data_IF_836886443164
#
_entry.id   IF_836886443164
#
_cell.length_a   1.000
_cell.length_b   1.000
_cell.length_c   1.000
_cell.angle_alpha   90.00
_cell.angle_beta   90.00
_cell.angle_gamma   90.00
#
_symmetry.space_group_name_H-M   'P 1'
#
loop_
_entity.id
_entity.type
_entity.pdbx_description
1 polymer ?
#
# COMPACT_ATOMS: atom_id res chain seq x y z
N UNK A 1 5.82 9.92 2.50
CA UNK A 1 4.98 10.17 3.63
C UNK A 1 5.48 9.30 4.34
N UNK A 2 5.86 9.52 5.89
CA UNK A 2 6.25 8.75 6.94
C UNK A 2 4.90 8.96 8.27
N UNK A 3 4.43 7.87 8.84
CA UNK A 3 3.70 8.24 10.30
C UNK A 3 3.25 6.85 11.17
N UNK A 4 3.48 7.51 12.30
CA UNK A 4 2.97 6.75 13.60
C UNK A 4 1.11 6.05 13.04
N UNK A 5 1.34 4.80 13.78
CA UNK A 5 -0.22 4.14 13.21
C UNK A 5 -0.37 2.72 14.37
N UNK A 6 -0.29 2.81 15.49
CA UNK A 6 -0.74 1.68 16.41
C UNK A 6 0.13 0.69 16.26
N UNK A 7 1.43 1.81 16.74
CA UNK A 7 3.07 1.44 17.34
C UNK A 7 3.79 1.00 16.34
N UNK A 8 3.23 0.73 15.08
CA UNK A 8 4.06 0.55 13.60
C UNK A 8 4.18 2.06 12.83
N UNK A 9 5.33 1.71 11.76
CA UNK A 9 5.81 2.85 11.08
C UNK A 9 5.13 2.74 10.00
N UNK A 10 4.11 3.80 9.22
CA UNK A 10 4.02 3.36 8.04
C UNK A 10 4.41 4.21 7.31
N UNK A 11 4.08 3.52 6.35
CA UNK A 11 5.29 4.67 5.33
C UNK A 11 4.46 4.52 3.80
N UNK A 12 4.09 5.75 3.49
CA UNK A 12 2.82 6.01 2.49
C UNK A 12 4.10 5.91 1.19
N UNK A 13 3.83 5.67 -0.01
CA UNK A 13 4.66 5.37 -1.03
C UNK A 13 3.85 5.64 -2.10
N UNK A 14 3.33 6.94 -3.16
CA UNK A 14 2.16 6.91 -4.30
C UNK A 14 3.14 6.47 -4.97
N UNK A 15 4.05 5.52 -5.84
CA UNK A 15 5.03 5.16 -6.87
C UNK A 15 3.66 4.53 -7.60
N UNK A 16 4.12 5.37 -9.00
CA UNK A 16 3.22 4.80 -10.18
C UNK A 16 3.61 4.75 -11.37
N UNK A 17 4.77 4.89 -11.46
CA UNK A 17 5.37 4.87 -12.93
C UNK A 17 7.24 4.15 -12.77
N UNK A 18 7.64 4.20 -14.11
CA UNK A 18 8.98 3.09 -13.63
C UNK A 18 10.12 3.94 -12.69
N UNK A 19 10.11 5.06 -12.91
CA UNK A 19 11.16 5.91 -12.02
C UNK A 19 10.57 5.89 -10.71
N UNK A 20 9.35 6.07 -10.45
CA UNK A 20 9.04 5.80 -9.08
C UNK A 20 9.37 4.73 -8.18
N UNK A 21 9.51 3.33 -9.35
CA UNK A 21 9.40 2.36 -8.87
C UNK A 21 11.08 2.09 -8.55
N UNK A 22 11.83 2.68 -8.81
CA UNK A 22 13.01 2.55 -8.51
C UNK A 22 13.68 3.27 -7.61
N UNK A 23 12.98 4.39 -7.44
CA UNK A 23 13.18 5.05 -6.00
C UNK A 23 12.50 4.41 -4.53
N UNK A 24 11.45 3.61 -4.95
CA UNK A 24 10.99 2.84 -4.32
C UNK A 24 12.13 1.34 -3.83
N UNK A 25 12.74 0.95 -4.90
CA UNK A 25 13.53 0.14 -4.70
C UNK A 25 14.70 0.22 -3.69
N UNK A 26 15.23 1.74 -4.21
CA UNK A 26 16.54 2.27 -3.59
C UNK A 26 15.78 2.58 -1.62
N UNK A 27 14.55 2.79 -1.54
CA UNK A 27 13.84 3.08 -0.41
C UNK A 27 13.48 1.88 0.20
N UNK A 28 13.36 0.74 -0.33
CA UNK A 28 13.18 -0.35 0.46
C UNK A 28 14.46 -1.33 0.75
N UNK A 29 15.47 -0.69 -0.01
CA UNK A 29 16.87 -1.68 -0.10
C UNK A 29 17.68 -0.98 1.17
N UNK A 30 17.43 0.35 1.23
CA UNK A 30 17.41 0.64 3.10
C UNK A 30 17.00 0.70 4.23
N UNK A 31 16.50 0.02 4.29
CA UNK A 31 15.46 -0.41 5.53
C UNK A 31 16.48 -1.59 6.17
N UNK A 32 16.12 -1.28 7.15
CA UNK A 32 17.18 -2.26 7.98
C UNK A 32 16.28 -3.70 8.49
N UNK A 33 15.33 -3.91 7.93
CA UNK A 33 14.27 -5.09 8.14
C UNK A 33 13.40 -5.25 7.25
N UNK A 34 13.26 -6.32 6.46
CA UNK A 34 12.31 -6.34 5.50
C UNK A 34 10.31 -5.63 6.28
N UNK A 35 9.98 -4.72 5.37
CA UNK A 35 8.77 -4.46 5.92
C UNK A 35 7.98 -5.63 5.30
N UNK A 36 6.73 -5.48 5.97
CA UNK A 36 5.33 -5.91 5.41
C UNK A 36 5.13 -4.46 4.15
N UNK A 37 3.98 -5.18 3.07
CA UNK A 37 3.98 -4.47 1.95
C UNK A 37 2.80 -4.44 1.62
N UNK A 38 1.83 -3.63 1.92
CA UNK A 38 0.74 -3.37 0.87
C UNK A 38 0.64 -2.65 -0.78
N UNK A 39 0.46 -3.63 -1.50
CA UNK A 39 0.12 -2.86 -2.70
C UNK A 39 -0.98 -3.46 -3.45
N UNK A 40 -0.75 -2.13 -4.44
CA UNK A 40 -2.18 -2.12 -4.87
C UNK A 40 -1.84 -0.95 -6.25
N UNK A 41 -2.65 -1.13 -7.86
CA UNK A 41 -2.33 -0.37 -8.85
C UNK A 41 -3.28 0.25 -9.65
N UNK A 42 -3.27 0.41 -10.70
CA UNK A 42 -3.74 0.84 -12.07
C UNK A 42 -3.46 0.85 -12.97
N UNK A 43 -3.98 -0.37 -13.66
CA UNK A 43 -3.30 -1.01 -14.77
C UNK A 43 -2.18 -1.91 -14.85
N UNK A 44 -2.50 -2.87 -15.80
CA UNK A 44 -1.65 -4.13 -15.95
C UNK A 44 -0.17 -3.66 -16.35
N UNK A 45 0.23 -2.65 -16.58
CA UNK A 45 1.38 -2.38 -17.35
C UNK A 45 2.31 -2.05 -16.66
N UNK A 46 1.88 -1.23 -15.06
CA UNK A 46 2.55 -0.99 -14.20
C UNK A 46 2.55 -1.98 -13.07
N UNK A 47 2.19 -3.12 -12.96
CA UNK A 47 1.81 -4.08 -12.07
C UNK A 47 3.19 -4.93 -11.87
N UNK A 48 3.26 -5.50 -13.01
CA UNK A 48 4.72 -6.63 -12.81
C UNK A 48 5.92 -5.72 -12.75
N UNK A 49 6.43 -4.78 -12.84
CA UNK A 49 7.87 -3.95 -12.39
C UNK A 49 7.26 -3.70 -10.85
N UNK A 50 6.35 -3.19 -9.97
CA UNK A 50 6.58 -3.54 -8.99
C UNK A 50 6.28 -4.77 -8.32
N UNK A 51 5.33 -5.20 -8.69
CA UNK A 51 4.97 -6.47 -7.96
C UNK A 51 6.54 -7.33 -8.05
N UNK A 52 7.69 -6.69 -9.27
CA UNK A 52 9.28 -7.40 -8.83
C UNK A 52 9.59 -6.86 -7.70
N UNK A 53 9.66 -5.84 -7.40
CA UNK A 53 10.20 -5.00 -6.69
C UNK A 53 9.64 -5.39 -5.30
N UNK A 54 8.37 -5.53 -4.83
CA UNK A 54 8.04 -5.52 -3.73
C UNK A 54 8.22 -7.04 -3.36
N UNK A 55 8.17 -8.24 -4.28
CA UNK A 55 8.58 -9.64 -4.18
C UNK A 55 9.54 -9.34 -3.59
N UNK A 56 10.56 -8.87 -3.39
CA UNK A 56 12.00 -8.83 -3.69
C UNK A 56 12.31 -8.44 -2.15
N UNK A 57 11.61 -7.49 -1.76
CA UNK A 57 11.77 -7.03 -0.07
C UNK A 57 10.54 -6.97 0.82
N UNK A 58 9.64 -7.70 0.85
CA UNK A 58 8.79 -7.71 1.28
C UNK A 58 8.79 -8.65 2.37
N UNK A 59 9.03 -8.74 3.63
CA UNK A 59 8.50 -9.98 4.37
C UNK A 59 6.68 -10.47 4.45
N UNK A 60 6.03 -9.86 4.96
CA UNK A 60 4.79 -10.01 4.30
C UNK A 60 4.20 -9.22 2.83
N UNK A 61 3.48 -9.31 2.34
CA UNK A 61 2.94 -9.21 1.05
C UNK A 61 1.61 -9.10 0.78
N UNK A 62 0.77 -7.98 0.83
CA UNK A 62 -0.84 -8.19 1.08
C UNK A 62 -1.25 -7.25 -0.41
N UNK A 63 -2.09 -8.07 -1.52
CA UNK A 63 -2.76 -7.40 -2.34
C UNK A 63 -4.03 -6.60 -2.03
N UNK A 64 -4.19 -5.48 -2.74
CA UNK A 64 -5.16 -4.81 -2.44
C UNK A 64 -6.03 -4.29 -3.76
N UNK A 65 -6.78 -4.27 -3.95
CA UNK A 65 -7.83 -3.34 -5.16
C UNK A 65 -8.29 -1.88 -4.82
N UNK A 66 -7.64 -0.91 -5.48
CA UNK A 66 -8.35 0.79 -4.85
C UNK A 66 -9.39 0.57 -5.50
N UNK A 67 -10.31 1.52 -4.88
CA UNK A 67 -11.77 1.51 -5.78
C UNK A 67 -11.70 3.14 -6.72
N UNK A 68 -11.36 2.08 -7.88
CA UNK A 68 -10.95 3.06 -9.10
C UNK A 68 -11.29 2.03 -10.14
N UNK A 69 -11.91 2.60 -11.28
CA UNK A 69 -12.49 2.36 -12.31
C UNK A 69 -11.57 1.30 -13.06
N UNK A 70 -10.28 1.37 -13.17
CA UNK A 70 -9.27 1.24 -14.04
C UNK A 70 -8.18 0.24 -12.50
N UNK A 71 -8.60 -0.37 -11.41
CA UNK A 71 -7.83 -0.87 -10.45
C UNK A 71 -7.68 -1.87 -10.93
N UNK A 72 -6.52 -2.65 -10.63
CA UNK A 72 -5.79 -4.21 -11.13
C UNK A 72 -6.36 -5.12 -10.02
N UNK A 73 -7.25 -5.74 -10.79
CA UNK A 73 -7.51 -6.56 -9.78
C UNK A 73 -6.39 -7.97 -8.95
N UNK A 74 -6.58 -7.93 -7.63
CA UNK A 74 -5.64 -8.65 -7.13
C UNK A 74 -5.19 -9.93 -7.30
N UNK A 75 -6.10 -10.98 -8.43
CA UNK A 75 -5.50 -12.14 -8.87
C UNK A 75 -4.69 -11.67 -9.75
N UNK A 76 -4.73 -10.48 -10.46
CA UNK A 76 -3.30 -10.43 -11.48
C UNK A 76 -2.41 -9.92 -10.79
N UNK A 77 -2.29 -9.18 -9.85
CA UNK A 77 -1.28 -9.11 -9.12
C UNK A 77 -0.62 -10.21 -9.02
N UNK A 78 -1.27 -11.07 -8.07
CA UNK A 78 -0.61 -12.67 -7.64
C UNK A 78 -0.47 -13.23 -8.44
N UNK A 79 -0.72 -13.06 -10.07
CA UNK A 79 -0.43 -14.18 -11.25
C UNK A 79 1.01 -13.61 -11.29
N UNK A 80 1.79 -11.87 -11.05
CA UNK A 80 2.60 -11.51 -11.39
C UNK A 80 3.85 -12.24 -10.33
N UNK A 81 3.68 -12.35 -9.23
CA UNK A 81 4.46 -13.55 -7.98
C UNK A 81 5.39 -14.78 -8.16
N UNK A 82 6.06 -14.92 -7.95
CA UNK A 82 6.61 -16.30 -7.12
C UNK A 82 6.65 -16.44 -6.26
N UNK A 83 5.70 -15.77 -4.88
CA UNK A 83 5.74 -16.15 -3.68
C UNK A 83 4.36 -15.96 -3.57
N UNK A 84 4.04 -16.33 -2.10
CA UNK A 84 2.67 -16.05 -1.16
C UNK A 84 2.72 -14.12 -1.07
N UNK A 85 1.25 -14.22 -1.70
CA UNK A 85 0.76 -13.18 -1.32
C UNK A 85 -0.63 -13.19 -0.44
N UNK A 86 -1.07 -12.40 0.31
CA UNK A 86 -2.30 -12.03 0.51
C UNK A 86 -3.75 -11.36 -0.30
N UNK A 87 -4.91 -11.83 -1.22
CA UNK A 87 -5.12 -11.04 -1.63
C UNK A 87 -6.22 -10.46 -0.03
N UNK A 88 -6.38 -9.29 -0.07
CA UNK A 88 -7.22 -8.79 1.10
C UNK A 88 -8.04 -7.38 0.69
N UNK A 89 -8.91 -6.94 1.61
CA UNK A 89 -8.98 -5.40 1.09
C UNK A 89 -9.01 -4.64 2.51
N UNK A 90 -8.96 -3.38 2.35
CA UNK A 90 -8.16 -2.40 3.58
C UNK A 90 -9.19 -2.49 4.79
N UNK A 91 -10.51 -2.94 4.51
CA UNK A 91 -11.15 -2.77 5.94
C UNK A 91 -10.61 -3.95 6.89
N UNK A 92 -10.16 -5.31 5.86
CA UNK A 92 -9.14 -6.19 6.76
C UNK A 92 -7.88 -5.16 7.63
N UNK A 93 -7.57 -4.80 6.82
CA UNK A 93 -5.40 -4.62 7.34
C UNK A 93 -6.21 -3.43 8.29
N UNK A 94 -7.01 -2.39 8.01
CA UNK A 94 -7.47 -1.49 8.92
C UNK A 94 -8.36 -1.32 9.24
N UNK A 95 -8.99 -1.98 10.05
CA UNK A 95 -10.56 -2.23 10.47
C UNK A 95 -11.19 -0.85 11.24
N UNK A 96 -10.34 -0.05 11.97
CA UNK A 96 -11.19 0.98 12.49
C UNK A 96 -10.08 2.19 12.14
N UNK A 97 -10.21 3.43 12.58
CA UNK A 97 -9.50 4.16 12.36
C UNK A 97 -8.61 3.92 13.80
N UNK A 98 -7.45 4.52 13.54
CA UNK A 98 -5.86 4.16 14.24
C UNK A 98 -5.33 2.95 14.75
N UNK A 99 -6.10 1.65 14.24
CA UNK A 99 -5.85 0.59 13.79
C UNK A 99 -5.46 -0.13 12.71
N UNK A 100 -4.58 -1.20 13.05
CA UNK A 100 -3.76 -1.60 12.04
C UNK A 100 -4.05 -3.41 11.99
N UNK A 101 -4.37 -4.36 11.70
CA UNK A 101 -4.35 -5.51 11.31
C UNK A 101 -3.04 -6.53 11.51
N UNK A 102 -2.12 -5.79 10.70
CA UNK A 102 -0.89 -6.43 10.34
C UNK A 102 0.26 -5.97 11.10
N UNK A 103 1.09 -6.69 11.47
CA UNK A 103 2.64 -6.81 11.85
C UNK A 103 2.44 -6.76 13.42
N UNK A 104 3.41 -6.51 14.39
CA UNK A 104 3.48 -6.52 15.49
C UNK A 104 3.90 -4.71 15.55
N UNK A 105 3.75 -4.05 17.14
CA UNK A 105 4.66 -3.30 17.18
C UNK A 105 5.71 -2.92 16.69
N UNK A 106 5.94 -1.70 16.46
CA UNK A 106 7.57 -1.66 16.06
C UNK A 106 7.72 -1.81 14.41
N UNK A 107 7.19 -3.05 13.71
CA UNK A 107 6.99 -3.34 12.60
C UNK A 107 7.21 -2.00 11.30
N UNK A 108 8.13 -2.19 10.15
CA UNK A 108 7.56 -1.57 9.23
C UNK A 108 6.55 -1.80 7.84
N UNK A 109 5.44 -0.84 7.56
CA UNK A 109 4.39 -1.29 6.97
C UNK A 109 4.65 -0.34 5.36
N UNK A 110 4.65 -0.91 4.63
CA UNK A 110 4.62 0.14 3.33
C UNK A 110 3.22 -0.16 2.33
N UNK A 111 3.06 0.91 2.39
CA UNK A 111 1.54 0.96 1.20
C UNK A 111 2.55 1.76 -0.03
N UNK A 112 1.78 0.82 -1.38
CA UNK A 112 2.54 1.32 -2.80
C UNK A 112 1.89 1.05 -3.55
N UNK A 113 2.27 1.50 -4.96
CA UNK A 113 1.26 1.44 -6.38
C UNK A 113 0.53 2.37 -6.69
N UNK A 114 -0.19 3.04 -5.97
CA UNK A 114 -1.34 3.97 -6.68
C UNK A 114 -1.69 5.30 -5.74
N UNK A 115 -1.69 6.45 -6.16
CA UNK A 115 -1.85 7.51 -5.42
C UNK A 115 -3.48 7.56 -4.75
N UNK A 116 -4.11 6.76 -5.19
CA UNK A 116 -5.69 6.62 -4.48
C UNK A 116 -5.54 5.54 -3.43
N UNK A 117 -4.74 4.43 -3.73
CA UNK A 117 -4.47 3.78 -2.53
C UNK A 117 -3.87 4.18 -1.60
N UNK A 118 -3.11 5.00 -1.41
CA UNK A 118 -2.80 6.07 -0.36
C UNK A 118 -3.79 6.79 0.26
N UNK A 119 -4.58 7.49 -0.66
CA UNK A 119 -5.68 8.39 0.06
C UNK A 119 -6.62 7.25 0.41
N UNK A 120 -6.82 6.28 0.34
CA UNK A 120 -8.14 5.60 0.84
C UNK A 120 -7.78 5.08 2.21
N UNK A 121 -5.83 4.36 2.22
CA UNK A 121 -5.37 4.28 3.64
C UNK A 121 -5.34 5.40 3.86
N UNK A 122 -4.87 7.30 3.91
CA UNK A 122 -5.21 7.31 4.94
C UNK A 122 -6.47 7.85 5.41
N UNK A 123 -7.42 8.14 4.56
CA UNK A 123 -8.98 8.44 4.96
C UNK A 123 -9.97 7.10 6.12
N UNK A 124 -9.17 6.08 6.16
CA UNK A 124 -9.24 4.89 6.87
C UNK A 124 -8.56 4.75 7.44
N UNK A 125 -7.17 5.36 8.24
CA UNK A 125 -6.60 5.77 9.78
C UNK A 125 -7.08 6.92 10.08
N UNK A 126 -7.76 7.75 9.50
CA UNK A 126 -7.67 9.49 10.09
C UNK A 126 -9.24 9.36 10.47
N UNK A 127 -10.21 7.96 9.78
CA UNK A 127 -11.79 8.12 10.25
C UNK A 127 -12.62 9.26 9.26
N UNK A 128 -11.81 9.47 8.62
CA UNK A 128 -12.29 10.46 7.16
C UNK A 128 -12.97 9.52 6.18
N UNK A 129 -14.09 10.34 5.72
CA UNK A 129 -14.81 9.38 4.16
C UNK A 129 -14.38 10.39 3.17
N UNK A 130 -14.54 10.14 2.17
CA UNK A 130 -14.41 10.62 1.42
C UNK A 130 -15.74 11.38 0.83
N UNK A 131 -16.87 11.03 1.30
CA UNK A 131 -18.21 11.58 0.83
C UNK A 131 -18.25 13.08 1.60
N UNK A 132 -17.60 12.51 3.04
CA UNK A 132 -17.17 13.77 3.72
C UNK A 132 -16.01 14.74 3.26
N UNK A 133 -16.19 14.47 1.35
CA UNK A 133 -14.62 14.95 0.81
C UNK A 133 -14.83 16.48 0.46
N UNK A 134 -15.74 17.42 0.49
CA UNK A 134 -15.25 18.49 0.34
C UNK A 134 -14.50 18.89 1.12
N UNK A 135 -14.63 18.50 2.29
CA UNK A 135 -13.63 19.03 3.59
C UNK A 135 -11.97 18.29 3.39
N UNK A 136 -12.22 17.27 2.76
CA UNK A 136 -10.72 16.76 3.05
C UNK A 136 -10.01 16.98 1.67
N UNK A 137 -11.29 17.42 0.46
CA UNK A 137 -10.17 17.86 -0.72
C UNK A 137 -9.63 19.37 -0.28
N UNK A 138 -10.54 20.13 0.65
CA UNK A 138 -10.13 21.55 0.78
C UNK A 138 -9.20 21.68 1.60
N UNK A 139 -9.23 20.26 2.12
CA UNK A 139 -7.22 20.01 3.50
C UNK A 139 -6.47 19.79 2.71
N UNK A 140 -6.61 19.16 1.45
CA UNK A 140 -5.52 18.42 0.70
C UNK A 140 -4.59 19.43 -0.57
#
# INVERSE_FOLDING_TARGET
>A
QTLELDGRKLILDATHNPEGVAALKQNLSSLTEQPIIIAGTLGEDRAQSLMEVVSQYARELYLVTPEQDRATPTSFLKSCLDRDAVETNLSVLFPKAGCCAVGEPDDSIVVTGSIYLVGEVMERIQGVRSNDGGRLQDKV
#
